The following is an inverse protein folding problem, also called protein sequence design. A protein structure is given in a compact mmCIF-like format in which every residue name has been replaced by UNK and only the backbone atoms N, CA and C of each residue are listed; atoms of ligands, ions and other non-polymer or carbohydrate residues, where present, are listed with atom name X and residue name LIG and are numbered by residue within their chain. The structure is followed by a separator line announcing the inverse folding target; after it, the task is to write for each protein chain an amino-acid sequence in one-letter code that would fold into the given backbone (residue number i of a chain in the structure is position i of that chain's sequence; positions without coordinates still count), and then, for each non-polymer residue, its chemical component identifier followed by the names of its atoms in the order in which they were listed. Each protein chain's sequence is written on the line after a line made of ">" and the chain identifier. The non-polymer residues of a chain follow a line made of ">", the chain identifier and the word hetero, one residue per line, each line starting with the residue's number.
data_IF_469415821269
#
_entry.id   IF_469415821269
#
_cell.length_a   1.000
_cell.length_b   1.000
_cell.length_c   1.000
_cell.angle_alpha   90.00
_cell.angle_beta   90.00
_cell.angle_gamma   90.00
#
_symmetry.space_group_name_H-M   'P 1'
#
loop_
_entity.id
_entity.type
_entity.pdbx_description
1 polymer ?
#
# COMPACT_ATOMS: atom_id res chain seq x y z
N UNK A 1 12.64 20.81 21.56
CA UNK A 1 11.28 20.38 20.73
C UNK A 1 11.18 18.35 20.88
N UNK A 2 10.22 17.86 21.22
CA UNK A 2 9.54 16.27 20.83
C UNK A 2 9.57 16.18 19.57
N UNK A 3 10.48 15.73 18.93
CA UNK A 3 10.31 14.86 16.73
C UNK A 3 9.37 14.45 17.62
N UNK A 4 8.33 14.06 17.11
CA UNK A 4 7.06 13.17 16.93
C UNK A 4 7.22 12.33 15.70
N UNK A 5 7.41 11.14 16.13
CA UNK A 5 7.96 10.05 15.16
C UNK A 5 6.06 9.57 14.45
N UNK A 6 6.62 9.78 12.63
CA UNK A 6 5.09 9.94 12.21
C UNK A 6 5.36 8.50 11.31
N UNK A 7 4.29 8.18 11.11
CA UNK A 7 3.60 6.70 9.99
C UNK A 7 4.14 7.34 8.97
N UNK A 8 3.80 6.23 7.88
CA UNK A 8 4.48 7.07 6.29
C UNK A 8 3.31 7.93 5.57
N UNK A 9 2.18 7.90 6.04
CA UNK A 9 0.57 8.77 6.12
C UNK A 9 1.24 10.02 5.99
N UNK A 10 1.36 10.01 6.96
CA UNK A 10 2.33 11.62 7.47
C UNK A 10 3.13 12.49 7.30
N UNK A 11 3.86 11.30 6.75
CA UNK A 11 5.17 11.80 6.37
C UNK A 11 5.45 13.24 5.51
N UNK A 12 6.05 13.47 4.65
CA UNK A 12 5.79 14.83 3.86
C UNK A 12 5.70 14.04 2.50
N UNK A 13 4.86 14.53 1.25
CA UNK A 13 4.77 14.11 -0.01
C UNK A 13 6.25 13.91 -0.99
N UNK A 14 7.30 14.22 -0.30
CA UNK A 14 8.35 13.50 -1.18
C UNK A 14 8.81 12.55 -0.83
N UNK A 15 8.79 12.21 0.67
CA UNK A 15 9.42 11.17 1.18
C UNK A 15 7.89 10.17 0.51
N UNK A 16 6.69 10.28 1.14
CA UNK A 16 5.89 8.86 -0.04
C UNK A 16 6.12 8.98 -1.76
N UNK A 17 6.32 10.15 -2.38
CA UNK A 17 7.09 9.89 -3.73
C UNK A 17 7.99 8.67 -3.59
N UNK A 18 8.99 9.28 -3.00
CA UNK A 18 10.91 8.23 -3.07
C UNK A 18 10.06 6.47 -2.67
N UNK A 19 9.15 6.75 -1.19
CA UNK A 19 8.50 5.34 -1.03
C UNK A 19 7.86 4.73 -2.39
N UNK A 20 7.44 5.05 -2.92
CA UNK A 20 6.42 4.59 -3.98
C UNK A 20 7.22 4.66 -5.06
N UNK A 21 8.49 5.51 -5.53
CA UNK A 21 9.39 4.89 -6.41
C UNK A 21 10.11 3.60 -6.27
N UNK A 22 10.48 3.78 -5.09
CA UNK A 22 11.36 2.43 -4.77
C UNK A 22 10.33 0.96 -5.29
N UNK A 23 9.07 1.01 -4.46
CA UNK A 23 8.39 0.42 -5.32
C UNK A 23 7.71 -0.03 -6.88
N UNK A 24 8.32 0.93 -7.63
CA UNK A 24 8.08 0.46 -8.87
C UNK A 24 9.07 -0.23 -9.50
N UNK A 25 10.30 0.06 -8.40
CA UNK A 25 11.30 -1.28 -9.28
C UNK A 25 10.98 -2.53 -9.06
N UNK A 26 10.04 -2.96 -8.05
CA UNK A 26 8.92 -4.30 -8.20
C UNK A 26 8.37 -4.74 -9.41
N UNK A 27 6.98 -3.43 -9.24
CA UNK A 27 6.18 -3.64 -10.37
C UNK A 27 6.64 -3.52 -11.89
N UNK A 28 8.25 -3.81 -12.13
CA UNK A 28 8.51 -3.46 -13.87
C UNK A 28 9.76 -4.47 -13.73
N UNK A 29 10.02 -5.60 -12.59
CA UNK A 29 10.66 -6.04 -12.98
C UNK A 29 11.10 -6.86 -14.16
N UNK A 30 9.96 -7.54 -14.34
CA UNK A 30 9.38 -8.51 -15.53
C UNK A 30 9.12 -7.85 -16.91
N UNK A 31 9.59 -6.52 -17.48
CA UNK A 31 9.69 -6.06 -18.79
C UNK A 31 8.21 -5.70 -19.22
N UNK A 32 7.33 -6.27 -18.19
CA UNK A 32 5.35 -6.51 -18.59
C UNK A 32 4.94 -5.98 -17.10
N UNK A 33 4.67 -4.89 -16.81
CA UNK A 33 3.76 -3.93 -15.77
C UNK A 33 2.79 -4.62 -15.92
N UNK A 34 2.45 -5.67 -15.07
CA UNK A 34 0.99 -6.12 -14.36
C UNK A 34 -0.32 -5.70 -13.96
N UNK A 35 -1.28 -5.39 -14.62
CA UNK A 35 -3.07 -4.79 -13.51
C UNK A 35 -2.53 -5.52 -12.45
N UNK A 36 -2.17 -6.47 -11.85
CA UNK A 36 -2.25 -7.09 -10.14
C UNK A 36 -1.53 -6.13 -9.38
N UNK A 37 0.30 -5.98 -9.80
CA UNK A 37 1.15 -5.35 -9.26
C UNK A 37 0.54 -3.95 -9.15
N UNK A 38 0.31 -3.18 -10.42
CA UNK A 38 -0.38 -1.86 -10.47
C UNK A 38 -1.37 -1.56 -9.42
N UNK A 39 -2.26 -2.43 -9.19
CA UNK A 39 -3.08 -2.60 -8.39
C UNK A 39 -2.57 -2.52 -7.03
N UNK A 40 -1.73 -3.03 -6.86
CA UNK A 40 -1.27 -2.92 -5.49
C UNK A 40 -0.59 -1.54 -5.12
N UNK A 41 0.25 -1.05 -6.21
CA UNK A 41 1.19 -0.25 -6.10
C UNK A 41 -0.22 0.97 -5.60
N UNK A 42 -1.48 1.43 -6.58
CA UNK A 42 -2.46 2.12 -6.36
C UNK A 42 -2.76 2.10 -4.62
N UNK A 43 -2.96 1.28 -4.39
CA UNK A 43 -3.87 0.66 -3.27
C UNK A 43 -2.88 1.25 -2.02
N UNK A 44 -1.61 1.13 -2.33
CA UNK A 44 -0.68 1.39 -1.42
C UNK A 44 -0.74 2.89 -1.48
N UNK A 45 -0.85 3.80 -2.93
CA UNK A 45 -0.57 5.29 -3.09
C UNK A 45 -2.32 5.78 -2.04
N UNK A 46 -3.09 5.01 -2.23
CA UNK A 46 -4.11 5.12 -1.56
C UNK A 46 -4.21 5.22 0.10
N UNK A 47 -3.48 4.11 0.78
CA UNK A 47 -2.94 4.09 1.82
C UNK A 47 -2.32 5.57 2.16
N UNK A 48 -1.10 5.30 1.95
CA UNK A 48 -0.37 6.41 2.32
C UNK A 48 -0.25 7.65 1.86
N UNK A 49 -1.67 7.98 1.30
CA UNK A 49 -1.86 9.27 0.66
C UNK A 49 -1.63 10.24 -0.04
N UNK A 50 -0.47 9.33 -1.10
CA UNK A 50 0.05 9.99 -2.43
C UNK A 50 -0.48 11.11 -3.04
N UNK A 51 -0.47 12.32 -3.14
CA UNK A 51 -1.50 13.54 -3.64
C UNK A 51 -1.62 13.49 -5.15
N UNK A 52 -2.25 14.02 -6.10
CA UNK A 52 -2.54 13.71 -7.24
C UNK A 52 -1.01 13.96 -8.43
N UNK A 53 -0.37 15.39 -7.66
CA UNK A 53 1.28 15.25 -8.48
C UNK A 53 2.46 14.85 -7.84
N UNK A 54 2.26 13.97 -6.74
CA UNK A 54 2.99 12.82 -6.60
C UNK A 54 2.51 11.93 -7.76
N UNK A 55 1.42 11.37 -7.74
CA UNK A 55 1.23 10.41 -8.73
C UNK A 55 1.53 10.47 -10.12
N UNK A 56 1.22 11.83 -10.31
CA UNK A 56 1.78 11.92 -12.07
C UNK A 56 3.76 12.05 -11.82
N UNK A 57 3.91 12.16 -11.12
CA UNK A 57 5.62 12.19 -11.09
C UNK A 57 6.14 11.00 -11.02
N UNK A 58 5.07 9.72 -10.58
CA UNK A 58 5.54 8.68 -10.43
C UNK A 58 5.17 8.07 -11.81
N UNK A 59 4.40 8.18 -12.08
CA UNK A 59 3.77 7.61 -13.71
C UNK A 59 4.47 8.06 -14.67
N UNK A 60 5.21 9.37 -14.63
CA UNK A 60 6.33 9.34 -15.47
C UNK A 60 7.21 8.86 -15.29
N UNK A 61 7.79 8.68 -13.69
CA UNK A 61 9.26 7.51 -13.48
C UNK A 61 8.94 6.23 -13.82
N UNK A 62 7.75 5.57 -14.20
CA UNK A 62 7.12 4.83 -14.41
C UNK A 62 7.66 3.89 -16.17
N UNK A 63 7.66 5.40 -17.19
CA UNK A 63 7.56 5.39 -18.45
C UNK A 63 8.98 5.95 -18.77
N UNK A 64 9.72 6.59 -17.86
CA UNK A 64 11.30 6.53 -18.41
C UNK A 64 12.22 5.82 -17.70
N UNK A 65 13.37 6.46 -18.06
CA UNK A 65 14.30 5.59 -18.00
C UNK A 65 14.50 5.52 -15.96
N UNK A 66 14.23 4.66 -15.26
CA UNK A 66 14.84 4.78 -13.90
C UNK A 66 15.92 5.31 -13.76
N UNK A 67 15.89 6.29 -12.34
CA UNK A 67 17.10 6.78 -11.87
C UNK A 67 18.06 5.06 -11.21
N UNK A 68 19.11 4.77 -10.59
CA UNK A 68 19.51 4.19 -9.71
C UNK A 68 18.72 3.95 -8.23
N UNK A 69 18.43 2.50 -8.12
CA UNK A 69 17.60 2.26 -7.36
C UNK A 69 18.78 2.88 -5.90
N UNK A 70 19.96 3.09 -5.80
CA UNK A 70 20.80 3.34 -4.75
C UNK A 70 20.74 4.93 -4.31
N UNK A 71 20.56 5.59 -5.51
CA UNK A 71 20.34 7.02 -5.51
C UNK A 71 18.98 7.58 -4.68
N UNK A 72 17.87 6.93 -4.79
CA UNK A 72 16.95 7.05 -4.33
C UNK A 72 16.86 6.43 -2.67
N UNK A 73 17.34 5.60 -2.35
CA UNK A 73 17.33 5.19 -1.16
C UNK A 73 18.62 5.54 -0.69
N UNK A 74 19.56 6.21 -1.10
CA UNK A 74 20.52 7.48 -0.34
C UNK A 74 19.63 8.49 0.24
N UNK A 75 18.70 9.34 -0.87
CA UNK A 75 18.25 10.04 -0.19
C UNK A 75 17.49 9.78 0.86
N UNK A 76 16.79 8.65 0.86
CA UNK A 76 15.83 8.24 2.52
C UNK A 76 16.73 8.20 3.42
N UNK A 77 18.25 7.48 3.50
CA UNK A 77 19.12 7.11 4.45
C UNK A 77 19.70 8.22 4.62
N UNK A 78 19.63 9.49 4.27
CA UNK A 78 20.32 10.85 4.35
C UNK A 78 18.93 11.94 5.32
N UNK A 79 17.89 11.37 4.83
CA UNK A 79 16.95 12.48 5.36
C UNK A 79 15.87 11.68 6.41
N UNK A 80 15.80 10.43 6.84
CA UNK A 80 15.56 10.18 7.82
C UNK A 80 16.25 9.42 8.72
N UNK A 81 15.83 9.57 9.95
CA UNK A 81 17.07 9.31 10.96
C UNK A 81 15.97 8.45 12.26
N UNK A 82 16.66 7.33 12.77
CA UNK A 82 16.28 6.79 13.81
C UNK A 82 14.82 6.10 13.53
N UNK A 83 13.43 6.63 14.17
CA UNK A 83 12.42 5.27 14.60
C UNK A 83 11.57 6.10 13.36
N UNK A 84 11.70 6.87 12.59
CA UNK A 84 11.03 7.33 11.51
C UNK A 84 11.54 6.11 10.04
N UNK A 85 13.19 6.33 10.09
CA UNK A 85 13.86 5.12 9.10
C UNK A 85 13.51 4.19 9.12
N UNK A 86 13.44 3.58 10.19
CA UNK A 86 12.81 2.11 10.99
C UNK A 86 11.51 1.75 10.30
N UNK A 87 10.42 2.56 11.08
CA UNK A 87 9.09 2.91 10.17
C UNK A 87 9.28 2.18 8.91
N UNK A 88 10.06 3.19 8.15
CA UNK A 88 10.18 3.39 6.33
C UNK A 88 10.46 2.11 5.88
N UNK A 89 12.04 1.60 6.56
CA UNK A 89 11.97 0.41 5.92
C UNK A 89 11.46 -0.87 5.97
N UNK A 90 11.02 -1.30 7.34
CA UNK A 90 9.78 -2.12 7.74
C UNK A 90 8.96 -2.04 7.07
N UNK A 91 8.21 -1.33 7.19
CA UNK A 91 6.89 -1.16 6.28
C UNK A 91 7.42 -1.26 4.63
N UNK A 92 8.04 -0.46 3.74
CA UNK A 92 8.91 -0.61 2.46
C UNK A 92 9.00 -2.30 2.38
N UNK A 93 9.77 -2.88 3.47
CA UNK A 93 10.16 -4.41 2.59
C UNK A 93 8.82 -5.04 3.13
N UNK A 94 7.78 -4.76 3.82
CA UNK A 94 6.08 -5.66 3.66
C UNK A 94 5.75 -5.31 2.46
N UNK A 95 5.55 -3.83 1.53
CA UNK A 95 5.29 -3.76 0.79
C UNK A 95 5.58 -3.69 -0.56
N UNK A 96 6.66 -4.71 -0.57
CA UNK A 96 7.61 -5.07 -1.75
C UNK A 96 7.00 -6.50 -1.85
N UNK A 97 7.28 -7.18 -0.54
CA UNK A 97 6.41 -8.64 -0.30
C UNK A 97 4.78 -8.76 -0.99
N UNK A 98 4.34 -7.56 -0.78
CA UNK A 98 2.66 -7.48 -1.22
C UNK A 98 2.95 -7.32 -2.82
N UNK A 99 3.79 -6.45 -3.42
CA UNK A 99 3.93 -6.17 -4.56
C UNK A 99 4.21 -7.00 -5.77
N UNK A 100 5.13 -8.27 -5.00
CA UNK A 100 5.56 -9.40 -5.70
C UNK A 100 5.14 -10.32 -5.78
N UNK A 101 3.84 -10.91 -4.34
CA UNK A 101 3.03 -11.55 -4.44
C UNK A 101 1.58 -11.33 -5.34
N UNK A 102 1.66 -10.08 -5.94
CA UNK A 102 0.41 -9.65 -6.67
C UNK A 102 -0.25 -10.66 -7.45
N UNK A 103 0.65 -11.19 -8.09
CA UNK A 103 0.81 -12.20 -9.48
C UNK A 103 0.78 -13.47 -8.89
N UNK A 104 1.34 -14.18 -7.90
CA UNK A 104 1.70 -15.63 -7.18
C UNK A 104 2.39 -16.44 -8.41
N UNK A 105 3.23 -14.92 -8.96
CA UNK A 105 4.33 -16.12 -9.70
C UNK A 105 6.00 -14.98 -9.23
N UNK A 106 6.86 -15.58 -8.93
CA UNK A 106 7.99 -14.81 -8.41
C UNK A 106 9.03 -15.26 -9.56
N UNK A 107 9.69 -14.56 -10.12
CA UNK A 107 11.11 -14.35 -11.55
C UNK A 107 12.07 -14.28 -10.46
N UNK A 108 12.81 -14.73 -11.21
CA UNK A 108 14.27 -15.20 -10.77
C UNK A 108 14.74 -13.71 -10.14
N UNK A 109 14.61 -12.54 -10.81
CA UNK A 109 14.42 -11.06 -11.00
C UNK A 109 14.22 -10.42 -9.83
N UNK A 110 13.03 -10.75 -9.53
CA UNK A 110 12.39 -10.59 -8.36
C UNK A 110 12.62 -11.19 -6.90
N UNK A 111 13.48 -12.02 -7.09
CA UNK A 111 14.01 -12.64 -6.03
C UNK A 111 15.22 -12.40 -5.88
N UNK A 112 16.19 -11.73 -6.86
CA UNK A 112 16.92 -11.36 -6.56
C UNK A 112 17.03 -9.75 -6.03
N UNK A 113 16.27 -9.09 -6.36
CA UNK A 113 15.63 -7.88 -6.50
C UNK A 113 15.12 -7.92 -5.07
N UNK A 114 14.38 -8.61 -4.58
CA UNK A 114 14.26 -8.60 -2.90
C UNK A 114 15.72 -8.82 -1.73
N UNK A 115 16.31 -9.91 -2.51
CA UNK A 115 17.89 -10.06 -1.56
C UNK A 115 18.60 -8.68 -2.07
N UNK A 116 18.55 -7.74 -2.84
CA UNK A 116 19.29 -6.45 -2.75
C UNK A 116 18.50 -5.38 -2.10
N UNK A 117 17.23 -5.41 -1.83
CA UNK A 117 16.59 -4.50 -1.29
C UNK A 117 16.47 -4.68 0.35
N UNK A 118 16.86 -5.93 0.67
CA UNK A 118 17.02 -6.63 2.11
C UNK A 118 18.19 -6.68 2.48
N UNK A 119 19.09 -6.45 1.78
CA UNK A 119 20.75 -5.67 1.91
C UNK A 119 20.67 -4.15 2.60
N UNK A 120 19.88 -3.67 1.60
CA UNK A 120 20.59 -2.15 1.28
C UNK A 120 19.50 -1.38 2.40
N UNK A 121 18.30 -2.26 3.07
CA UNK A 121 17.45 -1.89 3.89
C UNK A 121 18.16 -2.24 5.53
N UNK A 122 19.08 -3.10 5.43
CA UNK A 122 19.64 -3.89 6.55
C UNK A 122 18.50 -4.90 7.46
N UNK A 123 18.01 -5.04 7.10
CA UNK A 123 16.90 -6.27 7.18
C UNK A 123 17.34 -7.05 7.69
N UNK A 124 17.53 -8.06 9.25
CA UNK A 124 18.17 -9.19 9.50
C UNK A 124 17.30 -10.11 8.83
N UNK A 125 17.96 -11.51 9.24
CA UNK A 125 17.83 -12.47 8.90
C UNK A 125 16.10 -13.10 10.11
N UNK A 126 16.40 -12.71 10.83
CA UNK A 126 15.05 -12.64 11.66
C UNK A 126 13.99 -11.63 11.55
N UNK A 127 14.41 -10.76 11.28
CA UNK A 127 13.12 -9.39 10.59
C UNK A 127 12.68 -9.84 9.56
N UNK A 128 13.55 -10.63 8.85
CA UNK A 128 13.17 -11.02 7.21
C UNK A 128 11.97 -12.04 7.47
N UNK A 129 12.13 -13.45 7.82
CA UNK A 129 11.39 -14.27 8.71
C UNK A 129 10.25 -13.96 9.18
N UNK A 130 10.08 -12.77 9.96
CA UNK A 130 9.01 -11.95 10.86
C UNK A 130 7.93 -11.68 10.03
N UNK A 131 8.91 -10.79 8.88
CA UNK A 131 7.79 -9.73 7.95
C UNK A 131 7.65 -11.40 7.04
N UNK A 132 8.27 -12.22 6.24
CA UNK A 132 7.41 -13.27 5.73
C UNK A 132 6.78 -14.25 6.11
N UNK A 133 6.37 -14.25 8.13
CA UNK A 133 5.70 -14.89 8.64
C UNK A 133 4.32 -14.22 8.85
N UNK A 134 4.48 -12.68 9.12
CA UNK A 134 3.25 -12.05 8.85
C UNK A 134 2.37 -12.02 6.86
N UNK A 135 3.45 -12.28 6.79
CA UNK A 135 2.53 -12.19 5.25
C UNK A 135 2.16 -13.40 4.32
N UNK A 136 2.40 -14.04 5.34
CA UNK A 136 1.94 -15.42 4.94
C UNK A 136 0.59 -16.01 5.58
N UNK A 137 0.46 -15.12 7.35
CA UNK A 137 -0.13 -15.51 7.83
C UNK A 137 -1.42 -14.46 7.43
N UNK A 138 -1.27 -13.71 6.80
CA UNK A 138 -2.25 -12.49 6.01
C UNK A 138 -2.60 -13.39 4.97
N UNK A 139 -2.20 -14.25 4.27
CA UNK A 139 -2.61 -15.21 3.32
C UNK A 139 -3.31 -16.21 4.12
N UNK A 140 -3.13 -17.29 5.05
CA UNK A 140 -3.60 -18.02 5.66
C UNK A 140 -4.85 -17.68 6.46
N UNK A 141 -5.13 -16.36 7.28
CA UNK A 141 -6.45 -16.20 7.82
C UNK A 141 -7.60 -16.21 6.49
N UNK A 142 -7.70 -16.56 5.45
CA UNK A 142 -8.98 -16.46 4.83
C UNK A 142 -9.61 -18.15 4.68
N UNK A 143 -9.10 -18.98 5.20
CA UNK A 143 -9.30 -20.97 5.16
C UNK A 143 -10.09 -20.72 6.01
N UNK A 144 -9.73 -20.06 7.60
CA UNK A 144 -10.73 -20.79 8.89
C UNK A 144 -11.66 -19.67 9.04
N UNK A 145 -12.96 -20.21 9.24
CA UNK A 145 -13.83 -19.02 9.93
C UNK A 145 -13.11 -18.62 11.76
N UNK A 146 -11.76 -18.00 11.46
CA UNK A 146 -11.97 -18.21 12.75
C UNK A 146 -12.58 -17.10 14.08
N UNK A 147 -12.50 -17.67 15.05
CA UNK A 147 -12.66 -16.93 16.61
C UNK A 147 -12.46 -15.19 16.56
N UNK A 148 -13.15 -14.63 16.72
CA UNK A 148 -13.07 -13.01 16.90
C UNK A 148 -11.59 -13.01 18.14
N UNK A 149 -12.01 -14.13 19.27
CA UNK A 149 -10.52 -13.93 20.04
C UNK A 149 -9.29 -14.78 19.98
N UNK A 150 -9.27 -15.02 18.67
CA UNK A 150 -8.14 -15.80 17.87
C UNK A 150 -7.48 -14.35 17.45
N UNK A 151 -8.34 -13.47 17.12
CA UNK A 151 -8.09 -12.33 16.41
C UNK A 151 -7.04 -11.01 17.13
N UNK A 152 -7.38 -11.36 18.30
CA UNK A 152 -6.83 -9.98 19.78
C UNK A 152 -5.15 -10.71 19.88
N UNK A 153 -5.23 -12.62 20.05
CA UNK A 153 -4.00 -13.10 20.64
C UNK A 153 -3.26 -12.62 19.50
N UNK A 154 -3.58 -13.14 18.37
CA UNK A 154 -2.89 -12.67 16.95
C UNK A 154 -2.11 -11.09 16.83
N UNK A 155 -2.78 -10.51 17.10
CA UNK A 155 -2.45 -8.85 17.14
C UNK A 155 -1.47 -8.94 18.03
N UNK A 156 -1.82 -9.19 19.12
CA UNK A 156 -0.91 -9.28 20.75
C UNK A 156 0.00 -9.76 20.09
N UNK A 157 0.52 -11.16 20.04
CA UNK A 157 1.61 -11.78 19.76
C UNK A 157 2.43 -11.59 18.50
N UNK A 158 1.46 -10.31 17.72
CA UNK A 158 2.51 -10.02 16.30
C UNK A 158 3.27 -8.69 17.09
N UNK A 159 2.85 -8.11 17.50
CA UNK A 159 3.33 -7.38 18.65
C UNK A 159 4.40 -7.09 19.30
N UNK A 160 3.90 -8.07 19.77
CA UNK A 160 5.21 -8.52 21.05
C UNK A 160 6.58 -9.01 20.25
N UNK A 161 6.28 -10.40 19.27
CA UNK A 161 7.26 -10.58 18.45
C UNK A 161 8.15 -9.87 17.86
N UNK A 162 7.64 -8.85 16.92
CA UNK A 162 7.95 -7.92 16.29
C UNK A 162 8.93 -6.93 17.00
N UNK A 163 8.25 -6.44 18.47
CA UNK A 163 8.92 -5.49 18.89
C UNK A 163 10.42 -6.39 19.86
N UNK A 164 10.04 -7.73 20.02
CA UNK A 164 11.32 -8.29 20.83
C UNK A 164 12.05 -8.23 19.64
N UNK A 165 11.67 -8.01 18.25
CA UNK A 165 13.06 -8.24 17.41
C UNK A 165 13.46 -7.02 16.80
N UNK A 166 13.15 -5.75 17.42
CA UNK A 166 13.03 -4.64 16.90
C UNK A 166 12.37 -4.03 16.13
N UNK A 167 11.29 -4.39 15.51
CA UNK A 167 10.58 -3.82 14.37
C UNK A 167 9.20 -2.53 15.31
N UNK A 168 9.38 -1.16 14.83
CA UNK A 168 8.60 -0.54 15.33
C UNK A 168 7.25 -0.96 14.93
N UNK A 169 6.36 -0.97 16.21
CA UNK A 169 4.90 -0.84 16.27
C UNK A 169 4.28 -0.45 14.85
N UNK A 170 4.40 0.79 14.59
CA UNK A 170 4.01 1.48 13.82
C UNK A 170 4.38 1.32 12.39
N UNK A 171 5.25 0.19 11.62
CA UNK A 171 5.13 -0.32 10.66
C UNK A 171 4.50 -2.21 10.64
N UNK A 172 4.33 -2.74 11.77
CA UNK A 172 3.40 -3.67 11.82
C UNK A 172 2.19 -3.18 11.56
N UNK A 173 1.41 -4.18 10.55
CA UNK A 173 -0.30 -3.93 10.19
C UNK A 173 -1.00 -4.84 10.41
N UNK A 174 -1.60 -4.48 10.93
CA UNK A 174 -2.56 -5.72 11.98
C UNK A 174 -3.38 -6.55 10.62
N UNK A 175 -3.33 -7.16 10.50
CA UNK A 175 -3.85 -8.67 9.52
C UNK A 175 -4.90 -8.70 8.46
N UNK A 176 -4.24 -8.90 7.69
CA UNK A 176 -5.24 -9.40 6.09
C UNK A 176 -6.48 -9.65 5.91
N UNK A 177 -7.00 -9.67 4.79
CA UNK A 177 -8.18 -10.56 4.19
C UNK A 177 -8.09 -9.56 2.76
N UNK A 178 -8.32 -11.34 1.90
CA UNK A 178 -9.14 -10.97 0.48
C UNK A 178 -9.06 -11.95 -0.08
N UNK A 179 -10.39 -12.67 -0.99
CA UNK A 179 -10.93 -13.68 -1.17
C UNK A 179 -9.97 -13.78 -2.86
N UNK A 180 -10.02 -15.52 -2.72
CA UNK A 180 -9.43 -15.40 -4.51
C UNK A 180 -10.98 -15.52 -5.01
N UNK A 181 -10.72 -14.91 -6.63
CA UNK A 181 -11.72 -14.64 -7.32
C UNK A 181 -11.33 -15.51 -8.20
N UNK A 182 -12.06 -17.09 -8.63
CA UNK A 182 -12.76 -17.28 -9.09
C UNK A 182 -13.88 -16.52 -9.70
N UNK A 183 -14.10 -16.53 -10.69
CA UNK A 183 -15.22 -16.02 -11.72
C UNK A 183 -16.69 -15.90 -10.76
N UNK A 184 -17.46 -14.88 -9.99
CA UNK A 184 -18.76 -15.05 -9.75
C UNK A 184 -19.21 -13.42 -10.36
N UNK A 185 -20.12 -13.65 -11.11
CA UNK A 185 -21.12 -12.73 -11.56
C UNK A 185 -21.68 -12.04 -10.59
N UNK A 186 -22.61 -10.24 -11.05
CA UNK A 186 -22.87 -9.13 -10.01
C UNK A 186 -24.02 -9.22 -9.98
N UNK A 187 -23.90 -9.91 -8.50
CA UNK A 187 -25.68 -10.03 -7.79
C UNK A 187 -25.13 -9.78 -6.62
N UNK A 188 -25.41 -8.58 -6.23
CA UNK A 188 -25.94 -7.71 -4.85
C UNK A 188 -25.74 -6.23 -4.85
N UNK A 189 -26.45 -5.48 -5.85
CA UNK A 189 -27.56 -4.10 -5.42
C UNK A 189 -26.33 -3.18 -4.75
N UNK A 190 -25.93 -2.16 -5.12
CA UNK A 190 -26.84 -0.76 -4.72
C UNK A 190 -27.56 -0.52 -3.50
N UNK A 191 -26.72 -0.40 -2.65
CA UNK A 191 -27.27 0.24 -1.26
C UNK A 191 -26.04 0.51 -0.09
N UNK A 192 -24.94 1.64 -0.64
CA UNK A 192 -24.14 1.99 -0.01
C UNK A 192 -24.04 3.69 -0.66
N UNK A 193 -24.77 4.22 -1.28
CA UNK A 193 -24.92 5.88 -1.64
C UNK A 193 -26.44 6.23 -1.15
N UNK A 194 -25.96 6.70 0.73
CA UNK A 194 -27.28 6.71 1.32
C UNK A 194 -26.73 7.61 2.95
N UNK A 195 -26.32 8.69 2.36
CA UNK A 195 -25.82 10.04 3.53
C UNK A 195 -25.18 9.33 4.56
N UNK A 196 -24.24 10.29 5.01
CA UNK A 196 -24.04 10.69 6.34
C UNK A 196 -23.38 12.09 6.15
N UNK A 197 -24.57 13.31 6.14
CA UNK A 197 -24.32 14.47 7.27
C UNK A 197 -23.16 14.86 7.75
N UNK A 198 -22.20 15.95 7.26
CA UNK A 198 -21.30 16.49 8.06
C UNK A 198 -21.65 16.71 9.55
N UNK A 199 -21.01 15.66 10.73
CA UNK A 199 -20.41 15.65 11.72
C UNK A 199 -18.97 16.52 11.94
N UNK A 200 -19.01 17.32 12.49
CA UNK A 200 -17.58 17.75 12.99
C UNK A 200 -17.14 16.96 14.06
N UNK A 201 -16.12 16.33 13.34
CA UNK A 201 -14.97 15.50 14.73
C UNK A 201 -15.07 15.91 15.87
N UNK A 202 -15.58 15.76 16.90
CA UNK A 202 -15.41 15.66 17.88
C UNK A 202 -13.72 14.86 18.18
N UNK A 203 -13.16 15.67 19.34
CA UNK A 203 -11.68 15.32 19.09
C UNK A 203 -11.65 13.46 19.94
N UNK A 204 -12.51 12.69 19.87
CA UNK A 204 -12.36 11.65 20.32
C UNK A 204 -12.87 10.53 19.38
N UNK A 205 -12.22 9.91 17.99
CA UNK A 205 -12.21 9.43 16.88
C UNK A 205 -11.34 8.79 16.31
N UNK A 206 -9.51 9.18 16.73
CA UNK A 206 -8.56 9.20 15.87
C UNK A 206 -8.28 8.07 16.27
N UNK A 207 -7.94 7.26 17.03
CA UNK A 207 -7.84 5.85 17.31
C UNK A 207 -8.28 4.95 16.87
N UNK A 208 -9.04 4.89 16.01
CA UNK A 208 -10.29 3.79 15.09
C UNK A 208 -9.96 4.22 13.60
N UNK A 209 -9.97 5.29 13.53
CA UNK A 209 -9.37 5.44 12.15
C UNK A 209 -8.24 5.06 11.52
N UNK A 210 -6.81 5.45 12.53
CA UNK A 210 -6.00 5.09 12.43
C UNK A 210 -5.31 3.65 12.57
N UNK A 211 -6.22 2.50 13.63
CA UNK A 211 -6.05 1.17 13.73
C UNK A 211 -6.94 0.49 12.31
N UNK A 212 -8.21 1.53 11.59
CA UNK A 212 -8.60 1.10 10.24
C UNK A 212 -7.99 1.02 9.47
N UNK A 213 -6.88 1.85 9.24
CA UNK A 213 -5.80 2.08 8.67
C UNK A 213 -4.86 0.76 8.09
N UNK A 214 -4.34 0.11 9.02
CA UNK A 214 -3.94 -0.53 8.99
C UNK A 214 -2.48 -0.45 9.76
N UNK A 215 -2.63 1.22 10.25
CA UNK A 215 -1.71 1.42 10.88
C UNK A 215 -1.41 1.44 12.32
N UNK A 216 -0.64 0.27 12.78
CA UNK A 216 -0.19 0.83 14.84
C UNK A 216 0.18 1.33 15.04
N UNK A 217 -0.13 2.70 15.86
CA UNK A 217 0.18 3.49 16.28
C UNK A 217 0.81 3.34 17.81
N UNK A 218 1.39 4.20 18.66
CA UNK A 218 1.55 3.81 20.02
C UNK A 218 0.30 3.69 21.05
N UNK A 219 -0.57 4.87 20.39
CA UNK A 219 -2.05 4.92 21.17
C UNK A 219 -3.11 4.13 20.82
N UNK A 220 -2.85 3.57 19.23
CA UNK A 220 -3.50 2.52 19.12
C UNK A 220 -3.14 0.66 19.56
N UNK A 221 -2.06 0.35 19.64
CA UNK A 221 -1.42 -0.55 20.39
C UNK A 221 -2.12 -0.51 22.11
N UNK A 222 -1.32 1.03 22.53
CA UNK A 222 -2.04 1.42 23.77
C UNK A 222 -3.54 0.80 24.15
N UNK A 223 -4.45 0.81 22.97
CA UNK A 223 -5.67 0.64 22.76
C UNK A 223 -6.23 -0.80 23.18
N UNK A 224 -5.78 -1.29 22.18
CA UNK A 224 -5.85 -2.92 22.03
C UNK A 224 -5.48 -3.76 23.50
N UNK A 225 -4.36 -3.23 23.40
CA UNK A 225 -4.07 -3.83 25.08
C UNK A 225 -4.50 -3.34 26.12
N UNK A 226 -4.91 -2.13 26.30
CA UNK A 226 -6.21 -1.84 27.57
C UNK A 226 -7.35 -2.43 27.31
N UNK A 227 -8.26 -2.76 26.13
CA UNK A 227 -9.79 -3.37 25.74
C UNK A 227 -9.62 -4.35 26.11
N UNK A 228 -10.88 -5.54 26.71
CA UNK A 228 -11.74 -6.24 27.00
C UNK A 228 -12.05 -6.65 25.83
N UNK A 229 -12.18 -8.24 25.68
CA UNK A 229 -12.97 -8.55 24.43
C UNK A 229 -14.16 -8.41 24.23
N UNK A 230 -15.01 -7.63 24.86
CA UNK A 230 -16.32 -6.85 24.59
C UNK A 230 -16.24 -5.78 23.46
N UNK A 231 -15.14 -5.83 22.48
CA UNK A 231 -15.28 -4.62 21.41
C UNK A 231 -14.67 -5.18 20.23
N UNK A 232 -14.49 -6.47 20.07
CA UNK A 232 -14.21 -7.17 18.98
C UNK A 232 -14.32 -6.49 17.76
N UNK A 233 -15.86 -6.97 17.54
CA UNK A 233 -16.61 -6.89 16.58
C UNK A 233 -16.95 -5.14 15.88
N UNK A 234 -16.56 -4.02 16.72
CA UNK A 234 -16.35 -2.54 16.38
C UNK A 234 -15.31 -2.76 15.56
N UNK A 235 -13.75 -3.51 16.08
CA UNK A 235 -12.13 -3.19 14.90
C UNK A 235 -12.26 -4.33 14.13
N UNK A 236 -13.21 -5.12 14.04
CA UNK A 236 -13.25 -5.91 12.19
C UNK A 236 -14.73 -5.23 11.87
N UNK A 237 -15.30 -4.45 12.16
CA UNK A 237 -16.15 -3.56 11.05
C UNK A 237 -15.44 -2.28 10.70
N UNK A 238 -14.47 -1.75 11.66
CA UNK A 238 -14.10 -0.33 11.47
C UNK A 238 -12.72 -0.86 9.95
N UNK A 239 -11.91 -2.19 10.37
CA UNK A 239 -11.31 -2.38 9.47
C UNK A 239 -11.76 -2.80 7.94
N UNK A 240 -12.94 -3.79 7.96
CA UNK A 240 -13.28 -3.86 6.69
C UNK A 240 -13.89 -2.28 6.11
N UNK A 241 -14.34 -1.32 6.65
CA UNK A 241 -14.69 0.07 6.66
C UNK A 241 -13.59 0.63 5.76
N UNK A 242 -12.36 0.53 6.25
CA UNK A 242 -11.45 1.19 6.17
C UNK A 242 -10.66 0.59 4.61
N UNK A 243 -11.14 -1.24 4.54
CA UNK A 243 -10.26 -1.53 3.66
C UNK A 243 -11.38 -1.54 1.95
N UNK A 244 -12.49 -0.91 2.53
CA UNK A 244 -13.46 -0.19 1.50
C UNK A 244 -13.20 0.90 1.11
N UNK A 245 -12.90 2.09 1.81
CA UNK A 245 -12.39 3.18 1.96
C UNK A 245 -11.24 3.39 0.99
N UNK A 246 -10.18 2.61 1.16
CA UNK A 246 -9.11 2.11 0.26
C UNK A 246 -9.11 2.02 -0.97
N UNK A 247 -10.17 0.92 -1.03
CA UNK A 247 -10.64 0.51 -2.35
C UNK A 247 -11.28 1.90 -3.38
N UNK A 248 -12.44 2.43 -2.92
CA UNK A 248 -12.60 3.37 -3.61
C UNK A 248 -11.88 4.30 -3.80
N UNK A 249 -11.29 4.92 -2.59
CA UNK A 249 -9.67 5.58 -2.78
C UNK A 249 -8.51 5.02 -4.37
N UNK A 250 -8.49 3.99 -3.77
CA UNK A 250 -7.73 4.11 -4.97
C UNK A 250 -8.47 3.93 -6.46
N UNK A 251 -9.51 3.48 -6.73
CA UNK A 251 -10.56 3.86 -8.03
C UNK A 251 -10.87 4.80 -8.49
N UNK A 252 -10.66 6.06 -7.66
CA UNK A 252 -10.62 7.67 -7.57
C UNK A 252 -9.20 7.82 -7.85
N UNK A 253 -8.28 7.58 -7.35
CA UNK A 253 -7.09 7.82 -8.30
C UNK A 253 -7.04 7.26 -9.15
N UNK A 254 -6.98 6.30 -9.85
CA UNK A 254 -7.30 5.83 -11.81
C UNK A 254 -7.87 6.36 -12.44
N UNK A 255 -8.93 6.75 -11.92
CA UNK A 255 -9.96 7.16 -12.77
C UNK A 255 -9.23 9.21 -12.96
N UNK A 256 -9.06 9.38 -11.97
CA UNK A 256 -8.35 10.62 -12.31
C UNK A 256 -6.89 10.49 -13.18
N UNK A 257 -5.82 10.15 -12.81
CA UNK A 257 -4.84 9.87 -13.61
C UNK A 257 -4.93 9.45 -15.13
N UNK A 258 -6.09 8.49 -15.55
CA UNK A 258 -6.31 8.12 -16.62
C UNK A 258 -6.95 9.73 -17.04
N UNK A 259 -8.38 10.77 -16.51
CA UNK A 259 -8.30 11.61 -17.54
C UNK A 259 -7.22 13.08 -17.19
N UNK A 260 -6.23 12.98 -16.32
CA UNK A 260 -5.50 13.59 -16.77
C UNK A 260 -4.18 13.16 -17.88
N UNK A 261 -3.73 11.82 -18.34
CA UNK A 261 -3.29 11.05 -19.12
C UNK A 261 -3.98 11.28 -20.30
N UNK A 262 -5.30 11.10 -20.83
CA UNK A 262 -6.11 11.39 -21.42
C UNK A 262 -6.15 12.66 -22.05
N UNK A 263 -6.24 13.73 -21.33
CA UNK A 263 -6.38 15.40 -21.61
C UNK A 263 -5.28 15.98 -21.86
N UNK A 264 -3.82 15.46 -21.57
CA UNK A 264 -2.47 15.99 -21.67
C UNK A 264 -1.82 16.02 -23.22
N UNK A 265 -2.56 14.60 -23.84
CA UNK A 265 -2.02 14.57 -25.31
C UNK A 265 -2.17 16.06 -26.07
N UNK A 266 -2.69 17.10 -25.89
CA UNK A 266 -3.40 18.15 -26.65
C UNK A 266 -2.16 19.06 -26.82
N UNK A 267 -1.04 19.52 -25.43
CA UNK A 267 -0.76 20.22 -25.32
C UNK A 267 1.18 20.45 -25.79
N UNK A 268 1.22 19.61 -26.57
CA UNK A 268 2.86 20.41 -27.40
C UNK A 268 2.74 20.07 -28.61
N UNK A 269 2.65 21.19 -29.05
CA UNK A 269 2.75 21.41 -30.91
C UNK A 269 3.82 21.77 -31.50
N UNK A 270 5.44 21.30 -30.97
CA UNK A 270 6.21 21.63 -31.06
C UNK A 270 7.27 21.04 -30.61
N UNK A 271 6.72 19.57 -30.80
CA UNK A 271 8.13 18.38 -30.72
C UNK A 271 8.06 17.78 -32.35
N UNK A 272 9.19 17.58 -32.84
CA UNK A 272 9.63 16.65 -33.59
C UNK A 272 8.50 15.36 -33.57
N UNK A 273 7.98 15.34 -34.83
CA UNK A 273 6.96 14.05 -34.84
C UNK A 273 7.14 12.64 -34.62
N UNK A 274 8.65 12.20 -34.29
CA UNK A 274 8.92 11.14 -34.05
C UNK A 274 9.24 11.19 -32.31
N UNK A 275 9.60 12.19 -31.68
CA UNK A 275 9.45 12.19 -30.37
C UNK A 275 7.95 12.37 -29.65
N UNK A 276 6.87 13.07 -30.43
CA UNK A 276 5.78 12.91 -30.25
C UNK A 276 4.55 11.82 -30.72
N UNK A 277 4.92 10.98 -31.56
CA UNK A 277 4.88 9.31 -31.84
C UNK A 277 4.64 8.81 -30.62
N UNK A 278 6.38 8.64 -29.94
CA UNK A 278 6.69 7.52 -29.30
C UNK A 278 6.21 8.31 -27.66
N UNK A 279 5.86 9.21 -27.14
CA UNK A 279 5.22 10.10 -25.78
C UNK A 279 3.82 9.40 -26.32
N UNK A 280 2.91 9.77 -27.35
CA UNK A 280 2.03 9.06 -27.44
C UNK A 280 1.32 7.34 -27.18
N UNK A 281 2.71 6.70 -27.86
CA UNK A 281 2.77 5.67 -27.85
C UNK A 281 2.79 4.76 -26.21
N UNK A 282 3.41 6.10 -25.64
CA UNK A 282 4.01 5.46 -24.11
C UNK A 282 2.44 5.87 -23.17
N UNK A 283 1.65 7.08 -23.83
CA UNK A 283 0.66 7.47 -22.65
C UNK A 283 -0.24 6.05 -22.89
N UNK A 284 -0.98 5.99 -24.69
CA UNK A 284 -1.78 4.90 -24.50
C UNK A 284 -1.34 3.39 -24.00
N UNK A 285 -0.51 2.87 -23.68
CA UNK A 285 -0.20 1.60 -23.15
C UNK A 285 -0.16 2.19 -21.59
N UNK A 286 -0.29 3.30 -20.98
CA UNK A 286 -0.40 3.66 -19.51
C UNK A 286 -1.73 3.61 -19.21
N UNK A 287 -2.63 4.36 -20.26
CA UNK A 287 -4.35 4.31 -19.98
C UNK A 287 -4.40 2.88 -19.92
N UNK A 288 -4.21 2.13 -21.31
CA UNK A 288 -4.44 0.72 -21.14
C UNK A 288 -4.06 -0.13 -20.04
N UNK A 289 -3.18 0.04 -19.50
CA UNK A 289 -2.90 -0.76 -18.00
C UNK A 289 -3.61 -0.05 -17.07
N UNK A 290 -3.90 1.44 -16.76
CA UNK A 290 -4.76 1.92 -15.64
C UNK A 290 -6.17 1.88 -15.57
N UNK A 291 -6.91 1.36 -17.49
CA UNK A 291 -8.19 0.71 -17.61
C UNK A 291 -8.48 -0.50 -16.69
N UNK A 292 -7.46 -1.39 -17.56
CA UNK A 292 -6.56 -2.96 -17.17
C UNK A 292 -7.01 -2.90 -15.48
N UNK A 293 -6.49 -1.84 -14.64
CA UNK A 293 -6.20 -2.17 -13.46
C UNK A 293 -7.31 -1.77 -12.35
N UNK A 294 -8.25 -0.83 -13.00
CA UNK A 294 -9.83 -0.15 -12.73
C UNK A 294 -11.08 -1.54 -13.04
N UNK A 295 -10.34 -2.30 -14.27
CA UNK A 295 -10.98 -3.30 -14.54
C UNK A 295 -11.31 -4.19 -13.65
N UNK A 296 -9.75 -4.81 -12.63
CA UNK A 296 -9.57 -5.53 -11.85
C UNK A 296 -10.25 -5.46 -10.14
N UNK A 297 -9.87 -3.39 -10.07
CA UNK A 297 -10.35 -3.19 -8.88
C UNK A 297 -12.54 -3.23 -9.05
N UNK A 298 -12.77 -3.45 -9.86
CA UNK A 298 -14.32 -3.80 -9.96
C UNK A 298 -14.85 -5.09 -10.05
N UNK A 299 -13.34 -6.11 -10.45
CA UNK A 299 -13.76 -7.64 -10.50
C UNK A 299 -13.62 -8.02 -8.97
N UNK A 300 -12.62 -7.42 -8.17
CA UNK A 300 -12.23 -8.08 -7.32
C UNK A 300 -12.77 -6.78 -5.70
N UNK A 301 -12.96 -8.22 -4.76
CA UNK A 301 -13.44 -7.20 -3.34
C UNK A 301 -12.32 -6.56 -2.72
N UNK A 302 -12.46 -5.62 -2.20
CA UNK A 302 -11.75 -4.85 -0.86
C UNK A 302 -11.20 -5.91 -0.28
N UNK A 303 -9.65 -5.42 0.28
CA UNK A 303 -8.37 -6.19 0.90
C UNK A 303 -8.17 -4.90 2.14
N UNK A 304 -8.73 -6.12 3.19
CA UNK A 304 -8.02 -4.94 4.43
C UNK A 304 -6.65 -5.57 4.71
N UNK A 305 -5.71 -4.82 5.08
CA UNK A 305 -4.60 -4.55 5.37
C UNK A 305 -4.38 -4.03 6.81
#
# INVERSE_FOLDING_TARGET
>A
MKHQVRAIEEMPQYIKLIYCKLLTYMVDQDRQVNQLKMKELYRIMAKIQLNSKGREVLLEFLTESKNDINTLYNEIHTTLEGQEYNIFRFSLMKDFMIVMGADYIHSAEELELIKNIKKMLSISIEQYEFIEKEYRSDENFLENHLEEEWYQSLIKETIAQGTAIGIPVASLAVIRHCHRSRYVEPTLTDRILGRQKNKELDPGPSIGATLALGVVTYYGVKWILNRHNRQESELRRLTIQEAERLHERAKEYILEDISHLSTEPNLEINLEQTEHDKILGKSVKLITLLEKTLATYHSTKPIVI
#
